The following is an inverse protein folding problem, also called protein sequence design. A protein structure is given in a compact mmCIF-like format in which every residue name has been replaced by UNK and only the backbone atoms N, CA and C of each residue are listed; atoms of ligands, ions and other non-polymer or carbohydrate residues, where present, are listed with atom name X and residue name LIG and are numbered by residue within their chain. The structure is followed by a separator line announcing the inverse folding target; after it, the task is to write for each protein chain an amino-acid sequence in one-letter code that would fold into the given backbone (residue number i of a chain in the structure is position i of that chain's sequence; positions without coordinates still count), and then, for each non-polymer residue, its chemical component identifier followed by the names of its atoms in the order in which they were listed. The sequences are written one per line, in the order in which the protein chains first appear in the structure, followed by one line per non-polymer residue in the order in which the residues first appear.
data_IF_702102931302
#
_entry.id   IF_702102931302
#
_cell.length_a   1.000
_cell.length_b   1.000
_cell.length_c   1.000
_cell.angle_alpha   90.00
_cell.angle_beta   90.00
_cell.angle_gamma   90.00
#
_symmetry.space_group_name_H-M   'P 1'
#
loop_
_entity.id
_entity.type
_entity.pdbx_description
1 polymer ?
#
# COMPACT_ATOMS: atom_id res chain seq x y z
N UNK A 1 15.79 -34.07 1.34
CA UNK A 1 14.42 -34.25 1.28
C UNK A 1 13.29 -32.94 1.55
N UNK A 2 14.18 -31.89 1.63
CA UNK A 2 13.40 -30.42 1.25
C UNK A 2 13.10 -30.03 0.24
N UNK A 3 14.46 -30.54 -0.70
CA UNK A 3 14.63 -29.76 -2.40
C UNK A 3 13.70 -30.67 -3.08
N UNK A 4 13.45 -31.82 -2.88
CA UNK A 4 12.30 -32.96 -3.64
C UNK A 4 10.82 -31.95 -3.44
N UNK A 5 10.38 -31.95 -2.31
CA UNK A 5 9.19 -31.37 -2.29
C UNK A 5 8.90 -30.08 -2.80
N UNK A 6 10.00 -29.39 -2.74
CA UNK A 6 9.75 -28.06 -3.27
C UNK A 6 10.14 -27.77 -4.56
N UNK A 7 10.71 -28.57 -5.60
CA UNK A 7 10.64 -29.08 -7.03
C UNK A 7 9.06 -29.54 -7.18
N UNK A 8 8.73 -31.04 -6.14
CA UNK A 8 7.24 -31.39 -6.80
C UNK A 8 6.64 -29.95 -6.76
N UNK A 9 6.43 -28.98 -5.77
CA UNK A 9 5.30 -27.92 -5.82
C UNK A 9 5.38 -27.18 -7.03
N UNK A 10 6.66 -26.59 -7.12
CA UNK A 10 7.21 -25.97 -8.69
C UNK A 10 6.51 -25.88 -9.84
N UNK A 11 6.77 -28.01 -9.72
CA UNK A 11 6.19 -28.50 -11.26
C UNK A 11 4.52 -28.64 -11.22
N UNK A 12 3.82 -29.18 -9.99
CA UNK A 12 2.23 -28.84 -9.96
C UNK A 12 1.99 -27.62 -10.41
N UNK A 13 2.71 -26.62 -9.67
CA UNK A 13 2.26 -25.32 -10.12
C UNK A 13 2.48 -24.60 -11.08
N UNK A 14 3.09 -24.99 -11.68
CA UNK A 14 3.51 -24.64 -13.47
C UNK A 14 2.24 -25.45 -14.31
N UNK A 15 1.97 -26.75 -13.66
CA UNK A 15 1.33 -27.22 -14.15
C UNK A 15 -0.02 -26.73 -14.44
N UNK A 16 -0.86 -26.01 -12.75
CA UNK A 16 -2.19 -25.75 -12.80
C UNK A 16 -2.09 -24.43 -13.78
N UNK A 17 -0.96 -23.48 -14.00
CA UNK A 17 -0.85 -22.12 -14.71
C UNK A 17 -0.89 -22.44 -15.95
N UNK A 18 -0.37 -23.70 -16.26
CA UNK A 18 -0.52 -24.00 -17.91
C UNK A 18 -2.25 -25.00 -18.60
N UNK A 19 -2.86 -25.62 -17.62
CA UNK A 19 -4.12 -26.16 -18.00
C UNK A 19 -5.11 -25.53 -17.49
N UNK A 20 -5.29 -24.51 -16.70
CA UNK A 20 -6.40 -23.85 -16.12
C UNK A 20 -7.05 -23.22 -17.25
N UNK A 21 -8.48 -23.86 -16.77
CA UNK A 21 -9.39 -23.22 -17.87
C UNK A 21 -10.02 -22.07 -17.05
N UNK A 22 -9.37 -21.21 -17.50
CA UNK A 22 -9.77 -19.74 -16.80
C UNK A 22 -8.63 -18.61 -16.92
N UNK A 23 -9.11 -17.43 -16.05
CA UNK A 23 -8.26 -16.55 -15.96
C UNK A 23 -7.59 -16.14 -13.97
N UNK A 24 -6.22 -16.90 -14.71
CA UNK A 24 -5.56 -16.67 -13.33
C UNK A 24 -5.02 -15.24 -13.19
N UNK A 25 -5.54 -14.73 -11.52
CA UNK A 25 -4.61 -13.44 -11.48
C UNK A 25 -3.86 -13.51 -10.42
N UNK A 26 -2.33 -13.08 -10.29
CA UNK A 26 -0.98 -13.46 -9.83
C UNK A 26 -0.91 -12.30 -9.10
N UNK A 27 -0.67 -12.16 -7.71
CA UNK A 27 0.46 -11.20 -7.10
C UNK A 27 1.58 -11.31 -6.74
N UNK A 28 2.69 -10.71 -6.99
CA UNK A 28 3.87 -11.18 -6.21
C UNK A 28 4.57 -9.63 -5.88
N UNK A 29 5.37 -9.38 -4.64
CA UNK A 29 6.19 -8.37 -4.21
C UNK A 29 7.49 -9.10 -4.33
N UNK A 30 7.75 -9.97 -5.11
CA UNK A 30 9.25 -10.82 -5.43
C UNK A 30 9.70 -11.38 -6.30
N UNK A 31 9.09 -10.13 -7.53
CA UNK A 31 9.01 -10.86 -9.03
C UNK A 31 11.02 -11.04 -9.63
N UNK A 32 11.55 -11.13 -9.19
CA UNK A 32 13.15 -10.82 -9.23
C UNK A 32 13.51 -12.67 -8.98
N UNK A 33 12.20 -12.89 -8.23
CA UNK A 33 12.91 -14.70 -7.73
C UNK A 33 12.20 -15.49 -8.89
N UNK A 34 11.39 -14.91 -10.23
CA UNK A 34 10.69 -15.51 -11.73
C UNK A 34 11.59 -16.33 -12.47
N UNK A 35 11.35 -17.49 -12.64
CA UNK A 35 12.67 -18.27 -13.14
C UNK A 35 11.73 -18.20 -15.03
N UNK A 36 12.30 -18.07 -15.67
CA UNK A 36 11.65 -18.40 -17.16
C UNK A 36 10.60 -19.09 -17.53
N UNK A 37 10.80 -20.46 -16.86
CA UNK A 37 9.56 -21.40 -16.79
C UNK A 37 8.26 -20.66 -16.10
N UNK A 38 8.21 -20.03 -15.38
CA UNK A 38 7.51 -19.05 -14.45
C UNK A 38 7.08 -18.02 -15.37
N UNK A 39 8.04 -17.42 -16.03
CA UNK A 39 7.60 -16.04 -16.88
C UNK A 39 6.81 -16.76 -18.51
N UNK A 40 7.27 -17.39 -18.84
CA UNK A 40 6.45 -18.22 -20.38
C UNK A 40 5.03 -18.30 -20.21
N UNK A 41 4.56 -18.60 -19.35
CA UNK A 41 3.47 -18.97 -18.55
C UNK A 41 2.85 -17.54 -18.60
N UNK A 42 3.00 -16.57 -18.17
CA UNK A 42 2.43 -15.04 -18.18
C UNK A 42 2.09 -13.79 -19.38
N UNK A 43 1.08 -13.93 -19.99
CA UNK A 43 0.70 -13.15 -20.76
C UNK A 43 0.55 -12.38 -20.84
N UNK A 44 0.06 -11.21 -19.86
CA UNK A 44 0.02 -10.18 -19.01
C UNK A 44 0.62 -9.68 -17.91
N UNK A 45 1.71 -8.96 -17.82
CA UNK A 45 2.51 -8.50 -16.61
C UNK A 45 1.96 -7.34 -15.84
N UNK A 46 1.51 -6.78 -15.17
CA UNK A 46 1.06 -5.23 -14.83
C UNK A 46 2.25 -5.06 -13.75
N UNK A 47 2.71 -3.87 -14.07
CA UNK A 47 4.10 -3.28 -12.68
C UNK A 47 2.94 -2.41 -12.11
N UNK A 48 3.26 -2.36 -10.83
CA UNK A 48 2.27 -1.39 -10.00
C UNK A 48 3.71 -0.33 -9.24
N UNK A 49 4.05 0.40 -9.50
CA UNK A 49 5.06 1.64 -8.97
C UNK A 49 4.67 2.13 -8.05
N UNK A 50 5.44 2.76 -7.09
CA UNK A 50 5.38 3.34 -6.24
C UNK A 50 4.20 4.88 -6.34
N UNK A 51 3.59 5.26 -5.61
CA UNK A 51 2.63 5.80 -5.63
C UNK A 51 2.96 7.29 -6.09
N UNK A 52 2.59 8.24 -7.35
CA UNK A 52 3.28 9.35 -7.29
C UNK A 52 2.41 10.63 -6.40
N UNK A 53 2.82 11.42 -6.18
CA UNK A 53 2.31 12.79 -5.48
C UNK A 53 0.38 13.05 -6.23
N UNK A 54 0.51 13.02 -6.97
CA UNK A 54 -0.39 13.11 -7.39
C UNK A 54 -1.25 11.77 -7.63
N UNK A 55 -0.96 10.55 -7.40
CA UNK A 55 -1.95 9.47 -7.14
C UNK A 55 -2.09 9.18 -5.69
N UNK A 56 -1.59 9.83 -4.73
CA UNK A 56 -1.92 9.75 -4.22
C UNK A 56 -2.62 11.10 -3.41
N UNK A 57 -2.83 12.05 -3.77
CA UNK A 57 -3.66 13.13 -4.01
C UNK A 57 -4.91 12.44 -4.70
N UNK A 58 -5.49 11.59 -5.37
CA UNK A 58 -6.28 10.74 -6.27
C UNK A 58 -7.23 9.91 -5.11
N UNK A 59 -6.20 9.82 -4.26
CA UNK A 59 -6.47 8.47 -3.71
C UNK A 59 -7.31 8.74 -1.87
N UNK A 60 -6.30 10.00 -2.18
CA UNK A 60 -6.83 10.84 -0.86
C UNK A 60 -8.18 11.39 -1.00
N UNK A 61 -8.63 12.01 -2.56
CA UNK A 61 -10.20 12.35 -2.95
C UNK A 61 -10.90 11.33 -3.31
N UNK A 62 -10.68 10.47 -3.35
CA UNK A 62 -11.58 9.25 -3.53
C UNK A 62 -11.91 9.00 -1.77
N UNK A 63 -11.13 8.58 -1.01
CA UNK A 63 -11.46 8.28 0.39
C UNK A 63 -12.47 9.21 1.01
N UNK A 64 -12.41 10.54 0.71
CA UNK A 64 -12.71 11.57 1.41
C UNK A 64 -14.11 12.16 0.57
N UNK A 65 -14.25 11.69 -0.68
CA UNK A 65 -15.69 11.64 -1.13
C UNK A 65 -16.14 10.44 -0.54
N UNK A 66 -15.82 9.51 -1.26
CA UNK A 66 -16.53 8.31 -0.73
C UNK A 66 -16.91 8.15 1.19
N UNK A 67 -16.61 9.42 1.71
CA UNK A 67 -16.76 9.26 3.01
C UNK A 67 -18.23 9.80 3.17
N UNK A 68 -18.20 10.42 2.41
CA UNK A 68 -19.21 12.12 1.98
C UNK A 68 -20.43 11.21 1.55
N UNK A 69 -19.96 10.06 0.81
CA UNK A 69 -21.11 9.20 0.08
C UNK A 69 -22.09 8.14 0.92
N UNK A 70 -21.41 8.56 1.98
CA UNK A 70 -21.41 7.27 3.16
C UNK A 70 -22.15 8.09 4.09
N UNK A 71 -22.53 9.23 4.30
CA UNK A 71 -22.92 10.25 5.06
C UNK A 71 -22.61 10.44 6.54
N UNK A 72 -21.11 10.49 6.64
CA UNK A 72 -20.39 10.90 7.86
C UNK A 72 -20.41 12.26 8.23
N UNK A 73 -20.85 12.34 9.49
CA UNK A 73 -20.94 13.91 9.71
C UNK A 73 -20.09 14.05 10.76
N UNK A 74 -19.53 13.60 11.48
CA UNK A 74 -18.33 14.12 12.46
C UNK A 74 -16.95 14.01 11.56
N UNK A 75 -16.84 14.73 10.01
CA UNK A 75 -15.76 14.78 9.35
C UNK A 75 -16.26 16.13 8.82
N UNK A 76 -15.06 17.13 9.05
CA UNK A 76 -14.80 18.12 8.50
C UNK A 76 -13.94 18.18 6.75
N UNK A 77 -14.83 17.76 5.68
CA UNK A 77 -14.88 17.95 4.50
C UNK A 77 -14.30 18.42 3.86
N UNK A 78 -14.71 19.91 3.98
CA UNK A 78 -13.73 21.38 3.50
C UNK A 78 -12.30 21.47 3.46
N UNK A 79 -12.37 21.15 5.23
CA UNK A 79 -10.39 21.32 5.51
C UNK A 79 -10.11 20.16 4.57
N UNK A 80 -10.17 18.78 4.79
CA UNK A 80 -9.95 17.97 4.41
C UNK A 80 -9.88 17.98 2.58
N UNK A 81 -10.69 18.74 2.30
CA UNK A 81 -10.84 18.91 0.91
C UNK A 81 -9.58 19.90 0.42
N UNK A 82 -9.29 21.08 1.22
CA UNK A 82 -8.32 22.15 0.78
C UNK A 82 -6.97 21.12 1.13
N UNK A 83 -7.17 20.70 2.24
CA UNK A 83 -5.79 20.05 2.27
C UNK A 83 -4.95 18.98 1.87
N UNK A 84 -5.94 18.23 1.01
CA UNK A 84 -5.14 17.33 0.24
C UNK A 84 -3.98 16.93 -0.34
N UNK A 85 -3.84 17.87 -1.00
CA UNK A 85 -2.21 17.72 -1.27
C UNK A 85 -1.22 17.90 -0.28
N UNK A 86 -1.23 18.58 0.71
CA UNK A 86 -0.72 18.69 1.69
C UNK A 86 -0.27 16.79 2.32
N UNK A 87 -1.76 16.50 2.64
CA UNK A 87 -1.84 14.66 3.03
C UNK A 87 -1.47 14.27 1.79
N UNK A 88 -0.93 14.55 0.35
CA UNK A 88 -0.19 14.23 -0.21
C UNK A 88 1.01 14.36 -0.18
N UNK A 89 1.71 14.76 0.40
CA UNK A 89 2.99 14.92 0.79
C UNK A 89 3.84 14.19 1.70
N UNK A 90 3.06 13.14 2.62
CA UNK A 90 3.57 12.00 2.74
C UNK A 90 3.03 10.81 2.09
N UNK A 91 5.08 9.56 1.56
CA UNK A 91 4.41 9.07 1.01
C UNK A 91 4.34 8.09 1.58
N UNK A 92 2.83 7.60 1.46
CA UNK A 92 2.28 6.74 2.04
C UNK A 92 1.53 5.80 0.47
N UNK A 93 1.59 4.51 1.15
CA UNK A 93 0.81 3.43 0.37
C UNK A 93 -0.58 3.77 0.14
N UNK A 94 -1.76 2.97 -0.52
CA UNK A 94 -3.13 2.85 -0.02
C UNK A 94 -3.63 2.32 0.95
N UNK A 95 -2.37 1.72 1.15
CA UNK A 95 -2.97 0.47 2.55
C UNK A 95 -3.15 1.54 4.10
N UNK A 96 -1.34 2.26 3.62
CA UNK A 96 -1.27 3.37 5.11
C UNK A 96 -2.51 4.50 4.87
N UNK A 97 -2.46 5.24 4.09
CA UNK A 97 -3.55 6.13 3.99
C UNK A 97 -4.98 5.60 3.96
N UNK A 98 -5.62 4.40 4.29
CA UNK A 98 -6.95 3.58 4.32
C UNK A 98 -7.01 3.69 5.80
N UNK A 99 -5.45 2.79 6.37
CA UNK A 99 -5.64 2.94 7.75
C UNK A 99 -5.42 4.28 8.56
N UNK A 100 -4.77 5.49 8.05
CA UNK A 100 -4.36 6.56 8.84
C UNK A 100 -5.82 6.70 8.84
N UNK A 101 -7.07 6.84 7.82
CA UNK A 101 -8.06 7.24 8.06
C UNK A 101 -9.02 6.15 9.16
N UNK A 102 -9.34 5.38 8.92
CA UNK A 102 -9.76 4.45 9.85
C UNK A 102 -9.38 5.05 11.53
N UNK A 103 -7.90 4.97 11.33
CA UNK A 103 -7.45 5.18 13.26
C UNK A 103 -7.86 6.98 13.10
N UNK A 104 -7.89 7.68 12.65
CA UNK A 104 -8.21 9.28 13.03
C UNK A 104 -10.08 8.62 12.71
N UNK A 105 -10.58 8.10 12.50
CA UNK A 105 -12.25 8.06 12.72
C UNK A 105 -11.96 7.95 13.98
N UNK A 106 -11.88 6.37 14.50
CA UNK A 106 -11.87 5.33 15.83
C UNK A 106 -11.52 6.42 17.00
N UNK A 107 -10.28 7.34 16.59
CA UNK A 107 -9.77 8.46 17.63
C UNK A 107 -10.66 9.64 17.68
N UNK A 108 -11.61 10.28 17.19
CA UNK A 108 -12.83 11.16 17.12
C UNK A 108 -13.70 10.36 17.38
N UNK A 109 -14.33 9.35 17.43
CA UNK A 109 -15.52 8.41 18.42
C UNK A 109 -15.38 8.71 19.46
N UNK A 110 -13.85 8.16 19.66
CA UNK A 110 -13.64 7.61 21.25
C UNK A 110 -13.89 9.88 21.83
N UNK A 111 -12.77 10.57 21.13
CA UNK A 111 -12.96 12.15 22.06
C UNK A 111 -14.25 12.31 21.86
N UNK A 112 -15.07 12.10 20.82
CA UNK A 112 -17.08 12.93 21.09
C UNK A 112 -17.75 11.82 22.08
N UNK A 113 -17.21 11.11 22.67
CA UNK A 113 -17.88 10.84 24.26
C UNK A 113 -17.53 12.10 25.26
N UNK A 114 -16.23 12.77 24.39
CA UNK A 114 -16.05 13.60 25.57
C UNK A 114 -16.17 15.09 25.59
N UNK A 115 -16.18 15.56 24.08
CA UNK A 115 -15.99 16.31 23.70
C UNK A 115 -16.21 16.68 22.07
N UNK A 116 -16.66 17.67 21.69
CA UNK A 116 -17.50 17.55 20.11
C UNK A 116 -15.97 17.65 19.45
N UNK A 117 -15.87 17.01 18.69
CA UNK A 117 -14.48 16.65 17.76
C UNK A 117 -15.07 16.27 16.37
N UNK A 118 -14.12 16.69 15.35
CA UNK A 118 -14.64 16.15 13.85
C UNK A 118 -13.14 15.77 13.11
N UNK A 119 -13.48 15.11 12.34
CA UNK A 119 -11.81 14.24 11.75
C UNK A 119 -11.44 15.35 10.62
N UNK A 120 -10.79 16.15 10.93
CA UNK A 120 -9.71 17.41 9.86
C UNK A 120 -8.33 17.22 9.80
N UNK A 121 -7.49 18.00 9.22
CA UNK A 121 -6.62 17.41 8.58
C UNK A 121 -5.45 17.62 9.44
N UNK A 122 -5.61 18.20 10.60
CA UNK A 122 -4.53 18.00 11.96
C UNK A 122 -4.39 16.75 12.53
N UNK A 123 -6.11 16.11 12.91
CA UNK A 123 -6.24 14.75 13.36
C UNK A 123 -5.15 13.64 12.51
N UNK A 124 -5.37 13.71 11.28
CA UNK A 124 -4.75 13.10 10.42
C UNK A 124 -3.44 13.33 10.14
N UNK A 125 -2.98 14.20 10.17
CA UNK A 125 -1.69 14.42 10.08
C UNK A 125 -0.64 13.61 11.60
N UNK A 126 -1.92 13.95 12.75
CA UNK A 126 -0.88 13.29 13.65
C UNK A 126 -1.21 12.00 13.86
N UNK A 127 -2.19 11.55 13.13
CA UNK A 127 -2.13 9.72 12.64
C UNK A 127 -0.60 9.61 12.07
N UNK A 128 -0.93 10.28 11.29
CA UNK A 128 -0.04 9.86 10.35
C UNK A 128 1.85 9.98 11.03
N UNK A 129 1.79 11.22 11.22
CA UNK A 129 3.11 11.08 12.27
C UNK A 129 3.01 10.16 13.34
N UNK A 130 2.38 10.03 14.01
CA UNK A 130 2.82 8.72 15.43
C UNK A 130 2.79 7.42 14.33
N UNK A 131 2.35 6.98 13.16
CA UNK A 131 2.13 5.95 12.42
C UNK A 131 3.38 5.82 11.74
N UNK A 132 4.16 6.66 11.01
CA UNK A 132 5.41 6.61 10.61
C UNK A 132 6.29 6.82 11.38
N UNK A 133 6.54 7.01 12.94
CA UNK A 133 7.60 6.91 14.23
C UNK A 133 8.20 5.67 13.57
N UNK A 134 7.68 4.58 13.81
CA UNK A 134 7.57 3.05 13.44
C UNK A 134 8.38 2.95 12.06
N UNK A 135 8.24 3.47 10.85
CA UNK A 135 8.60 3.25 9.83
C UNK A 135 9.73 3.70 9.70
N UNK A 136 10.57 4.79 10.10
CA UNK A 136 11.58 5.69 11.00
C UNK A 136 12.34 4.91 11.34
N UNK A 137 11.62 4.12 12.46
CA UNK A 137 12.51 3.02 13.24
C UNK A 137 13.31 2.64 12.35
N UNK A 138 12.27 1.56 11.38
CA UNK A 138 12.94 0.49 10.59
C UNK A 138 13.74 1.03 9.82
N UNK A 139 13.33 1.85 8.90
CA UNK A 139 14.53 2.38 7.84
C UNK A 139 15.69 2.75 8.76
N UNK A 140 16.25 3.00 10.06
CA UNK A 140 17.21 3.24 10.70
C UNK A 140 17.56 1.91 10.77
N UNK A 141 17.02 0.79 10.89
CA UNK A 141 17.96 -0.21 11.59
C UNK A 141 18.30 -1.07 10.60
N UNK A 142 17.67 -0.58 9.03
CA UNK A 142 18.05 -1.09 7.36
C UNK A 142 18.88 -0.14 6.93
N UNK A 143 19.67 0.69 8.32
CA UNK A 143 20.91 1.43 7.70
C UNK A 143 20.54 2.66 6.44
N UNK A 144 19.66 3.32 6.86
CA UNK A 144 18.49 4.07 6.10
C UNK A 144 18.06 3.96 5.35
N UNK A 145 18.05 2.43 4.39
CA UNK A 145 17.47 2.18 3.31
C UNK A 145 15.90 1.84 3.36
N UNK A 146 15.45 2.21 2.23
CA UNK A 146 13.49 2.26 2.27
C UNK A 146 13.56 0.44 2.07
N UNK A 147 12.27 0.17 2.06
CA UNK A 147 11.95 -1.29 2.01
C UNK A 147 12.17 -1.54 0.25
N UNK A 148 11.99 -0.63 -0.49
CA UNK A 148 12.11 -0.91 -1.89
C UNK A 148 13.53 -1.04 -2.33
N UNK A 149 14.34 -0.26 -1.96
CA UNK A 149 15.73 0.08 -1.69
C UNK A 149 16.67 -1.73 -1.03
N UNK A 150 15.85 -1.77 -0.21
CA UNK A 150 16.70 -3.43 0.23
C UNK A 150 16.40 -4.16 -0.31
N UNK A 151 14.74 -4.57 -1.20
CA UNK A 151 13.70 -5.39 -1.86
C UNK A 151 15.10 -5.45 -3.53
N UNK A 152 15.61 -4.18 -3.72
CA UNK A 152 16.55 -4.32 -4.71
C UNK A 152 17.55 -4.94 -4.66
N UNK A 153 18.72 -4.06 -3.98
CA UNK A 153 19.67 -5.60 -3.28
C UNK A 153 19.29 -6.40 -2.95
N UNK A 154 18.21 -7.67 -2.16
CA UNK A 154 17.74 -8.89 -2.55
C UNK A 154 17.84 -9.55 -3.57
N UNK A 155 17.55 -8.40 -5.12
CA UNK A 155 17.17 -8.73 -5.85
C UNK A 155 16.06 -9.19 -6.09
N UNK A 156 15.26 -8.77 -5.51
CA UNK A 156 13.53 -9.17 -5.19
C UNK A 156 12.91 -8.43 -6.39
N UNK A 157 13.25 -7.15 -6.07
CA UNK A 157 12.65 -6.29 -7.41
C UNK A 157 12.85 -5.05 -7.66
N UNK A 158 13.03 -4.20 -8.84
CA UNK A 158 13.77 -2.63 -8.89
C UNK A 158 12.73 -2.04 -7.91
N UNK A 159 13.03 -1.12 -7.34
CA UNK A 159 12.53 0.21 -6.74
C UNK A 159 12.23 1.00 -7.69
N UNK A 160 12.50 1.21 -8.82
CA UNK A 160 12.15 2.09 -9.50
C UNK A 160 12.18 1.07 -11.34
N UNK A 161 11.56 1.30 -11.96
CA UNK A 161 11.75 0.91 -13.57
C UNK A 161 12.75 1.85 -14.27
N UNK A 162 13.80 1.75 -14.64
CA UNK A 162 14.27 2.99 -15.39
C UNK A 162 13.22 2.82 -16.83
N UNK A 163 12.99 3.65 -17.40
CA UNK A 163 11.95 4.16 -18.57
C UNK A 163 13.41 3.72 -19.53
#
# INVERSE_FOLDING_TARGET
MSDIKRNALVSIFLRVLEYHDGIIILTSNRVGTFDEAFKSRIQLALHYPSLTKAKRCDIWTMFITRLQELGETQIDFADLKDRRWDLADYKLNGRQIRNAIQTSRQLVSWKNGKEKTTLNFEILKQIIEISGEFDVYINKLNNGMSPDQLAEEDGLRLAEARE
#
